data_IF_880479065069
#
_entry.id   IF_880479065069
#
_cell.length_a   1.000
_cell.length_b   1.000
_cell.length_c   1.000
_cell.angle_alpha   90.00
_cell.angle_beta   90.00
_cell.angle_gamma   90.00
#
_symmetry.space_group_name_H-M   'P 1'
#
loop_
_entity.id
_entity.type
_entity.pdbx_description
1 polymer ?
#
# COMPACT_ATOMS: atom_id res chain seq x y z
N UNK A 1 -10.24 -6.63 -17.97
CA UNK A 1 -11.85 -6.12 -18.30
C UNK A 1 -11.30 -4.58 -18.82
N UNK A 2 -11.91 -4.04 -20.00
CA UNK A 2 -12.02 -2.77 -20.31
C UNK A 2 -12.23 -1.99 -19.70
N UNK A 3 -11.40 -0.72 -19.29
CA UNK A 3 -11.96 0.92 -18.90
C UNK A 3 -13.01 1.35 -19.73
N UNK A 4 -14.52 1.30 -18.94
CA UNK A 4 -15.83 1.95 -19.71
C UNK A 4 -15.30 3.19 -20.04
N UNK A 5 -16.24 3.47 -20.80
CA UNK A 5 -15.96 5.28 -21.17
C UNK A 5 -16.09 5.90 -20.29
N UNK A 6 -16.69 5.83 -19.17
CA UNK A 6 -17.50 6.83 -18.21
C UNK A 6 -16.30 7.00 -16.87
N UNK A 7 -15.53 6.24 -17.32
CA UNK A 7 -14.45 6.07 -16.20
C UNK A 7 -13.46 6.87 -15.85
N UNK A 8 -13.29 7.87 -17.36
CA UNK A 8 -12.33 8.80 -17.52
C UNK A 8 -12.92 10.40 -17.09
N UNK A 9 -14.25 10.59 -17.71
CA UNK A 9 -14.96 11.34 -17.09
C UNK A 9 -15.10 12.02 -15.72
N UNK A 10 -15.46 10.61 -15.07
CA UNK A 10 -15.75 10.70 -13.73
C UNK A 10 -14.22 10.67 -12.79
N UNK A 11 -13.43 10.04 -13.08
CA UNK A 11 -12.21 10.71 -12.77
C UNK A 11 -11.76 12.14 -12.47
N UNK A 12 -11.64 12.42 -13.61
CA UNK A 12 -11.82 14.09 -13.63
C UNK A 12 -12.68 14.90 -12.87
N UNK A 13 -14.03 14.97 -12.80
CA UNK A 13 -14.90 15.23 -12.07
C UNK A 13 -14.62 15.33 -10.70
N UNK A 14 -14.38 13.72 -10.14
CA UNK A 14 -13.84 13.71 -8.91
C UNK A 14 -12.95 14.25 -8.32
N UNK A 15 -11.79 14.66 -9.01
CA UNK A 15 -10.69 15.10 -9.01
C UNK A 15 -10.71 16.99 -8.73
N UNK A 16 -11.16 17.07 -10.16
CA UNK A 16 -12.15 18.84 -9.64
C UNK A 16 -13.01 18.86 -8.52
N UNK A 17 -13.55 18.18 -8.06
CA UNK A 17 -14.54 18.55 -6.74
C UNK A 17 -14.14 18.46 -5.64
N UNK A 18 -13.00 17.61 -5.82
CA UNK A 18 -11.90 17.02 -4.33
C UNK A 18 -11.56 18.67 -4.21
N UNK A 19 -10.66 18.98 -5.30
CA UNK A 19 -10.08 20.36 -5.66
C UNK A 19 -10.72 21.72 -5.24
N UNK A 20 -11.84 21.36 -5.49
CA UNK A 20 -13.05 22.69 -5.56
C UNK A 20 -13.42 22.55 -3.91
N UNK A 21 -13.65 21.59 -3.44
CA UNK A 21 -14.19 21.10 -1.81
C UNK A 21 -13.33 22.10 -1.08
N UNK A 22 -12.08 20.71 -1.06
CA UNK A 22 -10.85 21.16 -0.47
C UNK A 22 -10.10 22.30 -0.09
N UNK A 23 -9.99 21.91 -1.33
CA UNK A 23 -8.61 23.65 -1.77
C UNK A 23 -9.92 24.80 -1.39
N UNK A 24 -10.47 25.20 -2.21
CA UNK A 24 -11.19 26.65 -2.09
C UNK A 24 -12.02 26.24 -1.14
N UNK A 25 -12.85 25.50 -0.91
CA UNK A 25 -13.62 26.13 0.85
C UNK A 25 -13.25 25.77 1.21
N UNK A 26 -12.93 24.39 1.63
CA UNK A 26 -12.45 24.10 3.18
C UNK A 26 -10.99 25.12 3.82
N UNK A 27 -9.84 25.32 2.69
CA UNK A 27 -8.68 25.82 3.28
C UNK A 27 -8.93 27.44 2.16
N UNK A 28 -9.08 27.50 1.33
CA UNK A 28 -9.00 29.28 0.98
C UNK A 28 -10.47 29.80 1.95
N UNK A 29 -11.61 29.22 1.95
CA UNK A 29 -12.74 30.36 2.31
C UNK A 29 -12.64 30.12 3.44
N UNK A 30 -12.62 29.02 4.59
CA UNK A 30 -12.40 29.14 6.23
C UNK A 30 -11.32 29.32 6.90
N UNK A 31 -10.52 29.40 6.30
CA UNK A 31 -8.94 29.80 6.69
C UNK A 31 -8.23 31.04 6.49
N UNK A 32 -8.44 32.64 7.32
CA UNK A 32 -7.97 33.51 6.34
C UNK A 32 -6.73 33.80 6.15
N UNK A 33 -5.78 33.41 6.83
CA UNK A 33 -4.01 33.90 6.66
C UNK A 33 -3.88 32.51 5.90
N UNK A 34 -2.71 33.06 5.18
CA UNK A 34 -1.85 32.42 4.00
C UNK A 34 -0.93 31.13 5.28
N UNK A 35 -0.57 31.56 6.34
CA UNK A 35 0.19 30.66 6.97
C UNK A 35 -0.54 29.78 8.17
N UNK A 36 -2.12 30.25 8.26
CA UNK A 36 -2.97 29.08 8.98
C UNK A 36 -3.13 27.76 8.07
N UNK A 37 -3.42 28.58 6.82
CA UNK A 37 -3.08 27.31 5.62
C UNK A 37 -2.32 26.47 5.32
N UNK A 38 -1.15 27.01 5.32
CA UNK A 38 -0.30 25.94 5.15
C UNK A 38 -0.31 25.10 6.35
N UNK A 39 0.05 25.69 7.69
CA UNK A 39 0.23 25.15 8.78
C UNK A 39 -1.16 24.05 8.71
N UNK A 40 -1.90 24.21 8.57
CA UNK A 40 -3.35 23.33 8.80
C UNK A 40 -2.97 22.32 7.50
N UNK A 41 -2.69 22.04 6.47
CA UNK A 41 -2.41 21.54 5.23
C UNK A 41 -1.50 20.15 5.84
N UNK A 42 -0.17 20.71 6.01
CA UNK A 42 0.76 20.31 6.52
C UNK A 42 0.87 19.55 8.15
N UNK A 43 -0.41 19.91 9.16
CA UNK A 43 -0.59 19.18 10.29
C UNK A 43 -1.57 17.89 9.79
N UNK A 44 -2.47 18.71 9.14
CA UNK A 44 -4.10 17.63 8.77
C UNK A 44 -2.97 16.52 7.86
N UNK A 45 -2.25 16.29 6.65
CA UNK A 45 -1.74 15.50 6.17
C UNK A 45 -0.99 14.58 7.25
N UNK A 46 0.49 15.67 7.62
CA UNK A 46 1.39 14.58 8.36
C UNK A 46 0.34 13.87 9.56
N UNK A 47 -0.70 14.18 10.18
CA UNK A 47 -1.59 13.70 11.37
C UNK A 47 -2.05 11.96 10.68
N UNK A 48 -1.93 12.03 9.39
CA UNK A 48 -2.39 11.03 8.66
C UNK A 48 -1.45 10.46 8.15
N UNK A 49 -0.19 10.34 8.26
CA UNK A 49 1.32 9.36 7.34
C UNK A 49 1.39 8.38 8.34
N UNK A 50 1.26 8.34 9.74
CA UNK A 50 1.71 6.98 10.34
C UNK A 50 -0.09 6.24 9.75
N UNK A 51 -0.74 6.26 10.04
CA UNK A 51 -1.47 5.74 9.27
C UNK A 51 -1.67 5.12 7.98
N UNK A 52 -1.04 6.10 6.87
CA UNK A 52 -0.67 5.55 5.85
C UNK A 52 0.01 4.81 5.41
N UNK A 53 1.74 5.05 6.44
CA UNK A 53 2.44 4.22 6.10
C UNK A 53 2.23 2.85 6.56
N UNK A 54 1.48 1.98 7.55
CA UNK A 54 1.48 1.43 8.18
C UNK A 54 0.35 0.20 7.17
N UNK A 55 -0.29 0.59 6.69
CA UNK A 55 -1.27 0.33 5.48
C UNK A 55 -0.52 0.16 3.81
N UNK A 56 0.29 1.15 4.20
CA UNK A 56 1.36 0.84 2.60
C UNK A 56 1.97 -0.11 2.57
N UNK A 57 3.17 -0.06 3.43
CA UNK A 57 4.13 -1.12 4.40
C UNK A 57 3.73 -2.38 4.39
N UNK A 58 2.45 -2.81 4.78
CA UNK A 58 1.64 -4.08 4.69
C UNK A 58 1.69 -5.04 3.76
N UNK A 59 0.66 -4.05 2.36
CA UNK A 59 0.26 -4.22 1.21
C UNK A 59 0.92 -4.22 -0.22
N UNK A 60 2.23 -2.76 -0.20
CA UNK A 60 2.51 -2.45 -1.10
C UNK A 60 4.19 -3.47 -1.37
N UNK A 61 4.39 -3.77 -0.70
CA UNK A 61 6.17 -4.32 -0.48
C UNK A 61 5.03 -5.67 -1.23
N UNK A 62 4.31 -6.28 -1.23
CA UNK A 62 3.58 -7.78 -0.93
C UNK A 62 2.90 -8.29 -2.50
N UNK A 63 3.08 -9.49 -3.23
CA UNK A 63 2.51 -9.64 -4.49
C UNK A 63 1.22 -9.91 -4.37
N UNK A 64 0.29 -8.92 -5.81
CA UNK A 64 -0.89 -8.83 -5.18
C UNK A 64 -1.66 -9.56 -6.50
N UNK A 65 -0.83 -10.98 -7.40
CA UNK A 65 -1.69 -11.45 -8.22
C UNK A 65 -2.45 -12.73 -7.22
N UNK A 66 -3.14 -13.09 -8.24
CA UNK A 66 -4.13 -14.19 -7.82
C UNK A 66 -3.42 -15.35 -8.55
N UNK A 67 -3.54 -16.32 -7.03
CA UNK A 67 -2.68 -18.06 -8.00
C UNK A 67 -3.79 -18.84 -8.13
N UNK A 68 -4.00 -19.91 -9.25
CA UNK A 68 -5.09 -20.70 -9.68
C UNK A 68 -4.50 -21.54 -8.16
N UNK A 69 -5.83 -22.24 -7.59
CA UNK A 69 -5.62 -23.18 -6.68
C UNK A 69 -4.81 -22.89 -5.15
N UNK A 70 -4.90 -21.52 -4.80
CA UNK A 70 -4.42 -20.99 -3.64
C UNK A 70 -5.28 -21.09 -2.67
N UNK A 71 -5.22 -21.51 -1.70
CA UNK A 71 -5.63 -22.01 -0.50
C UNK A 71 -5.91 -20.51 -0.03
N UNK A 72 -7.17 -19.69 1.04
CA UNK A 72 -7.25 -18.19 1.98
C UNK A 72 -6.13 -18.30 2.56
N UNK A 73 -5.66 -19.23 3.65
CA UNK A 73 -4.53 -18.46 4.11
C UNK A 73 -3.24 -18.21 3.38
N UNK A 74 -2.82 -18.96 2.70
CA UNK A 74 -2.36 -19.12 1.77
C UNK A 74 -1.58 -17.50 1.10
N UNK A 75 -3.21 -17.25 0.46
CA UNK A 75 -3.59 -15.82 -0.51
C UNK A 75 -3.21 -14.81 0.66
N UNK A 76 -3.49 -15.03 1.92
CA UNK A 76 -3.36 -13.82 2.81
C UNK A 76 -2.43 -13.42 3.64
N UNK A 77 -1.31 -14.71 3.61
CA UNK A 77 -0.13 -14.72 3.97
C UNK A 77 0.96 -14.37 3.07
N UNK A 78 0.53 -14.52 1.90
CA UNK A 78 1.50 -13.98 0.72
C UNK A 78 1.08 -12.15 0.07
N UNK A 79 -0.41 -11.84 0.50
CA UNK A 79 -0.42 -10.60 -0.10
C UNK A 79 -0.46 -9.63 1.12
N UNK A 80 -0.42 -10.05 1.97
CA UNK A 80 0.13 -9.12 3.59
C UNK A 80 1.03 -9.62 4.01
N UNK A 81 1.82 -8.51 5.24
CA UNK A 81 3.01 -8.76 5.92
C UNK A 81 2.59 -8.12 7.14
N UNK A 82 3.26 -8.45 7.98
CA UNK A 82 3.06 -7.82 9.41
C UNK A 82 4.14 -7.41 9.36
N UNK A 83 4.05 -5.73 10.63
CA UNK A 83 5.22 -4.90 11.09
C UNK A 83 5.57 -5.51 12.63
N UNK A 84 7.34 -5.88 12.56
CA UNK A 84 7.61 -6.21 13.85
C UNK A 84 8.13 -4.84 14.53
N UNK A 85 7.06 -4.92 15.68
CA UNK A 85 7.98 -3.34 16.39
C UNK A 85 7.33 -4.44 18.46
N UNK A 86 7.75 -3.17 19.01
CA UNK A 86 8.12 -3.45 20.23
C UNK A 86 6.77 -3.33 20.82
N UNK A 87 6.11 -4.07 21.95
CA UNK A 87 4.59 -3.63 22.84
C UNK A 87 4.44 -2.51 22.81
N UNK A 88 4.98 -1.49 22.95
CA UNK A 88 5.61 0.15 23.33
C UNK A 88 4.96 0.60 22.27
N UNK A 89 4.97 0.25 21.11
CA UNK A 89 4.81 1.01 20.13
C UNK A 89 3.30 0.43 19.57
N UNK A 90 2.77 -0.37 20.20
CA UNK A 90 1.04 -1.09 19.88
C UNK A 90 0.18 0.47 20.11
N UNK A 91 -0.12 1.35 20.94
CA UNK A 91 -0.28 2.10 20.54
C UNK A 91 -1.01 2.94 19.66
N UNK A 92 0.74 3.43 19.11
CA UNK A 92 0.83 4.56 18.05
C UNK A 92 0.54 3.58 16.99
N UNK A 93 0.84 2.10 16.58
CA UNK A 93 0.16 1.24 15.68
C UNK A 93 -0.76 0.75 15.33
N UNK A 94 -2.60 0.94 16.90
CA UNK A 94 -3.32 0.91 17.07
C UNK A 94 -3.80 -0.44 16.64
N UNK A 95 -3.25 -1.22 16.26
CA UNK A 95 -3.27 -2.93 16.22
C UNK A 95 -3.22 -3.23 14.42
N UNK A 96 -2.78 -1.76 13.37
CA UNK A 96 -2.35 -1.94 12.62
C UNK A 96 -1.53 -2.48 11.66
N UNK A 97 -0.29 -2.74 12.67
CA UNK A 97 1.03 -3.65 12.27
C UNK A 97 0.42 -4.99 12.32
N UNK A 98 -0.74 -5.85 12.58
CA UNK A 98 -0.57 -7.10 12.39
C UNK A 98 -1.62 -7.23 11.42
N UNK A 99 -1.74 -6.93 10.36
CA UNK A 99 -2.69 -7.03 9.35
C UNK A 99 -2.52 -8.71 8.66
N UNK A 100 -2.08 -8.82 8.27
CA UNK A 100 -1.64 -10.65 7.80
C UNK A 100 -2.75 -11.55 8.86
N UNK A 101 -2.29 -11.22 10.60
CA UNK A 101 -3.47 -11.83 11.47
C UNK A 101 -4.90 -11.15 11.51
N UNK A 102 -5.13 -10.15 11.05
CA UNK A 102 -6.37 -9.66 11.07
C UNK A 102 -6.91 -10.14 10.03
N UNK A 103 -6.24 -10.29 8.59
CA UNK A 103 -6.92 -10.88 7.72
C UNK A 103 -7.51 -12.35 7.98
N UNK A 104 -6.75 -13.22 8.37
CA UNK A 104 -6.44 -14.51 8.61
C UNK A 104 -8.04 -14.48 9.70
N UNK A 105 -8.29 -13.64 10.64
CA UNK A 105 -8.47 -13.86 11.98
C UNK A 105 -9.74 -12.40 12.24
N UNK A 106 -10.80 -11.78 10.76
CA UNK A 106 -11.22 -10.76 10.92
C UNK A 106 -12.33 -9.78 12.61
N UNK A 107 -12.86 -11.42 12.61
CA UNK A 107 -13.54 -11.49 14.30
C UNK A 107 -12.58 -11.25 15.52
N UNK A 108 -11.16 -11.20 15.39
CA UNK A 108 -10.09 -11.44 16.76
C UNK A 108 -10.45 -9.71 16.72
N UNK A 109 -10.70 -9.04 18.31
CA UNK A 109 -10.48 -7.71 18.36
C UNK A 109 -9.22 -6.95 18.40
N UNK A 110 -8.82 -5.94 18.03
CA UNK A 110 -7.33 -5.39 17.07
C UNK A 110 -5.85 -5.87 18.64
N UNK A 111 -6.70 -5.40 20.26
CA UNK A 111 -5.63 -5.85 21.13
C UNK A 111 -5.26 -7.06 21.56
N UNK A 112 -6.27 -7.93 20.87
CA UNK A 112 -5.79 -9.50 20.89
C UNK A 112 -4.92 -9.90 19.85
N UNK A 113 -4.23 -9.17 18.98
CA UNK A 113 -4.01 -9.61 17.38
C UNK A 113 -2.57 -10.04 17.78
N UNK A 114 -1.84 -9.38 18.84
CA UNK A 114 -0.40 -9.53 19.52
C UNK A 114 -0.49 -11.23 19.90
N UNK A 115 -1.39 -11.50 20.81
CA UNK A 115 -1.59 -12.99 21.75
C UNK A 115 -1.91 -13.24 20.54
N UNK A 116 -2.51 -13.58 19.17
CA UNK A 116 -2.59 -14.45 18.16
C UNK A 116 -1.77 -14.46 17.00
N UNK A 117 -0.69 -13.81 17.11
CA UNK A 117 0.50 -13.64 16.29
C UNK A 117 1.55 -14.59 16.30
N UNK A 118 1.67 -15.71 17.83
CA UNK A 118 2.74 -16.42 17.67
C UNK A 118 1.82 -17.74 16.89
N UNK A 119 0.64 -17.96 17.29
CA UNK A 119 -0.35 -19.01 16.62
C UNK A 119 -0.31 -19.38 15.46
N UNK A 120 -0.10 -17.82 14.38
CA UNK A 120 -0.12 -17.97 13.35
C UNK A 120 1.16 -18.07 12.63
N UNK A 121 2.44 -17.86 13.43
CA UNK A 121 3.87 -18.49 13.31
C UNK A 121 3.99 -19.95 13.39
N UNK A 122 3.34 -20.00 14.37
CA UNK A 122 3.63 -21.94 14.40
C UNK A 122 3.07 -22.33 13.07
N UNK A 123 1.66 -22.14 12.78
CA UNK A 123 1.01 -22.71 11.68
C UNK A 123 1.62 -22.46 10.96
N UNK A 124 2.25 -21.10 10.65
CA UNK A 124 2.91 -21.14 9.40
C UNK A 124 4.53 -22.14 9.26
N UNK A 125 4.79 -22.34 9.92
CA UNK A 125 6.11 -23.27 10.81
C UNK A 125 5.48 -24.68 10.57
N UNK A 126 4.57 -25.20 10.47
CA UNK A 126 4.31 -26.46 10.69
C UNK A 126 3.58 -26.70 9.38
N UNK A 127 2.73 -26.07 8.62
CA UNK A 127 2.41 -25.93 7.00
C UNK A 127 3.87 -25.79 5.92
N UNK A 128 4.60 -24.94 6.33
CA UNK A 128 5.48 -24.56 5.42
C UNK A 128 5.26 -23.11 4.66
N UNK A 129 4.25 -22.50 4.97
CA UNK A 129 3.68 -21.06 4.76
C UNK A 129 4.78 -20.20 4.85
N UNK A 130 5.11 -19.28 3.50
CA UNK A 130 5.94 -18.03 4.33
C UNK A 130 5.02 -17.60 5.29
N UNK A 131 5.61 -16.76 6.26
CA UNK A 131 4.98 -15.70 6.85
C UNK A 131 5.88 -14.58 6.82
N UNK A 132 5.52 -13.79 5.88
CA UNK A 132 6.47 -12.22 6.16
C UNK A 132 6.35 -11.38 7.52
N UNK A 133 7.06 -11.15 8.27
CA UNK A 133 6.96 -10.20 9.20
C UNK A 133 8.41 -9.60 8.84
N UNK A 134 8.65 -7.92 8.72
CA UNK A 134 9.79 -6.89 8.64
C UNK A 134 9.41 -6.01 9.62
N UNK A 135 11.06 -5.73 10.28
CA UNK A 135 10.93 -4.28 10.98
C UNK A 135 10.41 -3.16 9.82
N UNK A 136 10.48 -2.20 11.13
CA UNK A 136 9.21 -0.92 10.42
C UNK A 136 10.59 -0.54 9.80
N UNK A 137 11.71 -0.02 9.44
CA UNK A 137 12.83 0.40 8.54
C UNK A 137 12.80 -0.60 7.78
N UNK A 138 12.99 -1.58 7.88
CA UNK A 138 13.47 -2.93 6.61
C UNK A 138 12.11 -3.17 6.04
N UNK A 139 10.56 -2.89 6.31
CA UNK A 139 9.64 -2.44 5.69
C UNK A 139 10.10 -2.08 4.54
N UNK A 140 10.41 -0.18 4.93
CA UNK A 140 10.42 0.95 4.52
C UNK A 140 11.66 0.99 3.11
N UNK A 141 12.96 -0.40 3.26
CA UNK A 141 13.74 -0.62 2.83
C UNK A 141 13.36 -1.27 1.80
N UNK A 142 12.51 -2.40 2.04
CA UNK A 142 11.69 -3.38 0.83
C UNK A 142 11.16 -2.72 -0.16
N UNK A 143 10.14 -1.48 0.64
CA UNK A 143 9.10 -0.56 -0.36
C UNK A 143 9.94 0.26 -1.05
N UNK A 144 11.00 1.03 -0.98
CA UNK A 144 12.03 1.46 -1.63
C UNK A 144 12.79 0.94 -2.57
N UNK A 145 13.18 -0.07 -2.28
CA UNK A 145 13.98 -1.09 -3.37
C UNK A 145 12.96 -1.90 -4.49
N UNK A 146 11.39 -2.20 -4.24
CA UNK A 146 10.86 -2.22 -5.35
C UNK A 146 10.34 -0.86 -5.74
N UNK A 147 9.91 -0.22 -5.59
CA UNK A 147 10.17 1.87 -6.23
C UNK A 147 11.12 1.09 -7.40
N UNK A 148 12.74 1.08 -6.57
CA UNK A 148 13.99 1.22 -7.64
C UNK A 148 13.56 0.48 -8.65
N UNK A 149 13.12 -1.16 -8.22
CA UNK A 149 13.07 -2.25 -8.91
C UNK A 149 12.27 -1.99 -10.56
N UNK A 150 10.94 -1.14 -10.09
CA UNK A 150 10.13 -0.72 -10.58
C UNK A 150 10.45 0.28 -11.69
N UNK A 151 11.20 1.17 -11.30
CA UNK A 151 11.69 2.17 -11.89
C UNK A 151 12.70 1.46 -13.33
N UNK A 152 13.87 0.71 -12.55
CA UNK A 152 14.64 -0.22 -13.99
C UNK A 152 13.51 -0.61 -15.06
N UNK A 153 12.57 -1.21 -14.63
CA UNK A 153 11.75 -1.87 -15.03
C UNK A 153 11.11 -0.77 -16.51
N UNK A 154 10.60 0.07 -15.93
CA UNK A 154 9.84 1.28 -16.80
C UNK A 154 10.75 1.72 -17.25
N UNK A 155 12.39 1.99 -16.96
CA UNK A 155 13.71 2.45 -17.62
C UNK A 155 13.49 1.50 -19.20
N UNK A 156 14.08 0.24 -19.06
CA UNK A 156 14.04 -0.81 -19.74
C UNK A 156 12.62 -0.48 -21.01
N UNK A 157 11.32 -0.59 -20.23
CA UNK A 157 10.59 -0.36 -21.40
C UNK A 157 10.53 0.88 -21.94
N UNK A 158 11.25 1.96 -21.81
CA UNK A 158 11.18 3.20 -22.39
C UNK A 158 12.28 2.79 -23.29
N UNK A 159 13.03 2.22 -22.89
CA UNK A 159 14.31 2.13 -24.29
C UNK A 159 14.21 0.79 -24.90
N UNK A 160 12.99 -0.01 -24.88
CA UNK A 160 13.19 -1.19 -25.81
C UNK A 160 11.53 -0.20 -26.79
N UNK A 161 10.86 0.76 -26.60
CA UNK A 161 9.94 1.80 -27.36
C UNK A 161 10.75 2.16 -28.22
N UNK A 162 11.67 2.64 -27.66
CA UNK A 162 12.22 3.99 -28.18
C UNK A 162 13.33 3.45 -29.44
N UNK A 163 14.15 1.95 -29.27
CA UNK A 163 14.43 1.28 -30.08
C UNK A 163 13.69 0.52 -31.23
N UNK A 164 12.47 0.33 -30.26
CA UNK A 164 11.23 -0.64 -31.96
C UNK A 164 10.90 0.50 -32.92
N UNK A 165 10.64 2.20 -32.16
CA UNK A 165 10.24 3.17 -32.32
C UNK A 165 11.43 3.53 -33.63
N UNK A 166 12.98 3.46 -33.70
CA UNK A 166 14.08 3.22 -34.37
C UNK A 166 14.46 2.28 -35.54
N UNK A 167 14.23 1.07 -35.20
CA UNK A 167 14.36 0.00 -35.79
C UNK A 167 12.79 0.01 -37.04
N UNK A 168 11.68 -0.31 -36.33
CA UNK A 168 10.46 -0.53 -36.51
C UNK A 168 10.57 -2.32 -36.52
N UNK A 169 11.17 -2.91 -35.40
CA UNK A 169 10.66 -4.33 -35.31
C UNK A 169 10.16 -4.15 -33.58
N UNK A 170 9.12 -5.27 -33.74
CA UNK A 170 8.67 -5.14 -33.15
C UNK A 170 8.20 -6.78 -32.79
N UNK A 171 8.44 -7.08 -31.33
CA UNK A 171 8.74 -8.27 -30.66
C UNK A 171 7.50 -8.88 -30.57
N UNK A 172 6.22 -8.13 -30.87
CA UNK A 172 4.86 -8.61 -30.65
C UNK A 172 4.44 -9.69 -32.13
N UNK A 173 5.06 -9.61 -32.86
CA UNK A 173 4.72 -9.93 -34.44
C UNK A 173 4.98 -11.83 -34.54
N UNK A 174 5.20 -12.51 -33.20
CA UNK A 174 5.14 -13.81 -33.71
C UNK A 174 4.48 -14.40 -32.44
#
# INVERSE_FOLDING_TARGET
>A
MGRAFWTRPTEIASILGYFAWYGYLVVYLCIPTWQARALFIFVSHLATMPLHIQITLSHWGMPTCVLPGECFAQHQLRTTMDVDCPAWLDFIHGGLQFQAVHHLFPRVPRHNLRAVQPYVREFCRETGIKYSILGFTEGNQKVLGRLEEITKQALLMAKCQAHMAATGESGLLH
#
